data_IF_270143562669
#
_entry.id   IF_270143562669
#
_cell.length_a   1.000
_cell.length_b   1.000
_cell.length_c   1.000
_cell.angle_alpha   90.00
_cell.angle_beta   90.00
_cell.angle_gamma   90.00
#
_symmetry.space_group_name_H-M   'P 1'
#
loop_
_entity.id
_entity.type
_entity.pdbx_description
1 polymer ?
#
# COMPACT_ATOMS: atom_id res chain seq x y z
N UNK A 1 6.96 50.37 -26.00
CA UNK A 1 7.04 51.00 -24.99
C UNK A 1 6.04 50.88 -23.59
N UNK A 2 5.66 49.67 -23.32
CA UNK A 2 4.00 49.94 -22.59
C UNK A 2 4.02 48.71 -21.40
N UNK A 3 5.11 48.22 -21.15
CA UNK A 3 5.28 47.66 -19.76
C UNK A 3 6.38 47.70 -18.72
N UNK A 4 6.01 48.81 -17.98
CA UNK A 4 5.73 49.54 -16.68
C UNK A 4 3.99 50.11 -15.98
N UNK A 5 3.05 49.16 -15.59
CA UNK A 5 2.43 49.23 -14.96
C UNK A 5 2.51 48.09 -13.68
N UNK A 6 3.87 47.95 -12.88
CA UNK A 6 4.48 47.30 -11.65
C UNK A 6 3.46 48.61 -10.32
N UNK A 7 2.81 47.32 -10.31
CA UNK A 7 1.53 47.74 -9.28
C UNK A 7 2.20 47.09 -7.85
N UNK A 8 3.13 47.70 -7.40
CA UNK A 8 3.70 47.36 -6.36
C UNK A 8 3.38 46.52 -5.68
N UNK A 9 3.18 45.17 -5.81
CA UNK A 9 2.78 44.35 -4.57
C UNK A 9 3.72 43.92 -3.87
N UNK A 10 3.13 44.05 -2.51
CA UNK A 10 4.19 44.23 -1.00
C UNK A 10 5.31 43.02 -1.11
N UNK A 11 6.27 42.37 -1.07
CA UNK A 11 6.65 41.43 -1.07
C UNK A 11 6.99 41.41 0.80
N UNK A 12 6.47 40.33 1.41
CA UNK A 12 7.33 39.73 2.59
C UNK A 12 8.09 38.62 2.08
N UNK A 13 9.00 38.98 3.89
CA UNK A 13 9.97 38.22 3.71
C UNK A 13 10.19 36.81 3.81
N UNK A 14 10.02 35.58 3.60
CA UNK A 14 10.38 35.04 3.44
C UNK A 14 10.68 34.24 5.01
N UNK A 15 10.54 33.51 5.30
CA UNK A 15 10.52 32.91 6.79
C UNK A 15 11.18 31.52 6.32
N UNK A 16 12.73 31.64 6.31
CA UNK A 16 13.04 29.97 6.23
C UNK A 16 12.91 28.89 7.06
N UNK A 17 12.05 29.12 7.98
CA UNK A 17 12.02 28.19 9.27
C UNK A 17 10.46 26.99 8.76
N UNK A 18 10.30 26.96 7.74
CA UNK A 18 9.30 25.30 7.28
C UNK A 18 10.04 24.68 6.95
N UNK A 19 10.97 23.98 7.50
CA UNK A 19 11.85 22.20 6.69
C UNK A 19 10.10 21.86 7.26
N UNK A 20 9.50 21.88 6.46
CA UNK A 20 8.71 20.34 6.00
C UNK A 20 9.56 19.79 5.82
N UNK A 21 9.25 18.58 6.73
CA UNK A 21 9.65 17.79 6.42
C UNK A 21 8.95 16.96 5.61
N UNK A 22 8.76 17.12 4.49
CA UNK A 22 8.02 16.26 3.20
C UNK A 22 8.51 15.54 3.01
N UNK A 23 8.50 13.88 3.82
CA UNK A 23 8.97 12.60 3.47
C UNK A 23 8.97 12.77 1.90
N UNK A 24 10.08 12.41 1.42
CA UNK A 24 11.27 12.13 -0.08
C UNK A 24 9.88 11.68 -0.42
N UNK A 25 9.29 13.01 -1.81
CA UNK A 25 8.19 13.09 -2.20
C UNK A 25 7.96 11.86 -3.17
N UNK A 26 9.20 11.57 -4.05
CA UNK A 26 9.69 10.38 -4.38
C UNK A 26 8.98 8.86 -3.65
N UNK A 27 9.80 8.78 -2.81
CA UNK A 27 9.40 7.92 -1.60
C UNK A 27 8.20 7.75 -1.65
N UNK A 28 7.18 8.59 -1.06
CA UNK A 28 5.72 8.45 -0.81
C UNK A 28 5.04 8.34 -2.06
N UNK A 29 5.82 8.61 -3.53
CA UNK A 29 4.97 8.07 -4.79
C UNK A 29 4.96 6.43 -5.02
N UNK A 30 6.33 5.83 -4.77
CA UNK A 30 6.78 4.49 -5.19
C UNK A 30 5.54 3.96 -4.15
N UNK A 31 5.61 4.40 -2.58
CA UNK A 31 4.76 3.92 -1.58
C UNK A 31 3.22 3.20 -2.03
N UNK A 32 3.08 4.80 -2.69
CA UNK A 32 1.26 4.94 -3.15
C UNK A 32 1.11 3.75 -4.40
N UNK A 33 2.00 3.67 -5.69
CA UNK A 33 1.99 2.70 -6.15
C UNK A 33 2.03 1.28 -5.64
N UNK A 34 3.22 0.81 -5.12
CA UNK A 34 3.27 -0.25 -4.25
C UNK A 34 1.87 -0.95 -3.46
N UNK A 35 1.31 -0.41 -2.69
CA UNK A 35 -0.12 -0.56 -2.21
C UNK A 35 -0.48 -0.67 -3.39
N UNK A 36 -0.81 0.45 -4.12
CA UNK A 36 -2.02 -0.13 -5.25
C UNK A 36 -2.02 -1.12 -5.70
N UNK A 37 -0.55 -1.93 -6.41
CA UNK A 37 -0.33 -2.95 -7.21
C UNK A 37 -0.75 -3.85 -6.10
N UNK A 38 -0.65 -3.93 -4.35
CA UNK A 38 -0.35 -5.12 -3.59
C UNK A 38 -2.41 -5.18 -3.51
N UNK A 39 -2.97 -3.83 -3.45
CA UNK A 39 -4.45 -3.89 -3.70
C UNK A 39 -4.94 -4.87 -4.87
N UNK A 40 -4.06 -4.27 -6.01
CA UNK A 40 -4.68 -5.09 -7.19
C UNK A 40 -4.07 -6.29 -6.98
N UNK A 41 -3.74 -7.07 -6.53
CA UNK A 41 -2.98 -8.44 -6.28
C UNK A 41 -4.14 -9.38 -5.67
N UNK A 42 -4.29 -8.36 -4.65
CA UNK A 42 -5.07 -8.89 -3.72
C UNK A 42 -6.69 -9.46 -4.01
N UNK A 43 -6.90 -8.64 -5.20
CA UNK A 43 -8.28 -8.72 -6.12
C UNK A 43 -8.09 -9.97 -6.60
N UNK A 44 -6.97 -10.82 -6.87
CA UNK A 44 -7.08 -11.93 -7.43
C UNK A 44 -7.37 -13.07 -6.70
N UNK A 45 -7.15 -13.18 -5.45
CA UNK A 45 -7.80 -14.33 -4.37
C UNK A 45 -8.44 -14.19 -4.23
N UNK A 46 -9.00 -15.40 -3.77
CA UNK A 46 -10.39 -16.29 -3.60
C UNK A 46 -10.38 -15.38 -2.25
N UNK A 47 -12.42 -15.70 -1.70
CA UNK A 47 -12.20 -14.36 -0.72
C UNK A 47 -12.23 -15.18 0.55
N UNK A 48 -11.95 -16.42 0.47
CA UNK A 48 -11.48 -16.78 1.44
C UNK A 48 -9.98 -17.04 2.08
N UNK A 49 -9.18 -16.88 0.50
CA UNK A 49 -8.04 -16.73 0.88
C UNK A 49 -7.43 -14.77 1.48
N UNK A 50 -8.14 -14.13 0.46
CA UNK A 50 -8.49 -12.59 1.43
C UNK A 50 -8.46 -12.54 2.50
N UNK A 51 -9.69 -12.84 3.01
CA UNK A 51 -9.68 -12.90 4.40
C UNK A 51 -9.12 -13.83 4.98
N UNK A 52 -8.22 -14.56 4.73
CA UNK A 52 -7.29 -15.51 6.04
C UNK A 52 -5.81 -14.52 5.83
N UNK A 53 -5.44 -14.03 4.56
CA UNK A 53 -4.78 -12.88 4.98
C UNK A 53 -4.97 -11.83 5.74
N UNK A 54 -6.55 -11.28 5.29
CA UNK A 54 -6.37 -9.44 6.12
C UNK A 54 -6.72 -10.12 7.86
N UNK A 55 -7.17 -11.49 8.03
CA UNK A 55 -7.32 -11.69 9.50
C UNK A 55 -5.82 -11.53 10.09
N UNK A 56 -4.67 -12.16 9.75
CA UNK A 56 -3.46 -12.63 9.65
C UNK A 56 -2.60 -11.78 9.90
N UNK A 57 -2.33 -10.76 9.07
CA UNK A 57 -1.43 -9.51 8.88
C UNK A 57 -2.04 -8.25 9.15
N UNK A 58 -3.28 -7.68 8.68
CA UNK A 58 -3.95 -6.31 8.75
C UNK A 58 -4.73 -6.84 10.62
N UNK A 59 -5.43 -7.89 10.60
CA UNK A 59 -5.98 -8.52 11.90
C UNK A 59 -4.96 -8.56 13.26
N UNK A 60 -3.46 -9.45 12.73
CA UNK A 60 -2.21 -9.62 13.48
C UNK A 60 -2.90 -10.82 14.43
N UNK A 61 -4.06 -11.69 14.26
CA UNK A 61 -4.87 -12.74 14.30
C UNK A 61 -3.95 -14.05 13.88
N UNK A 62 -3.68 -14.81 15.78
CA UNK A 62 -2.71 -16.24 15.09
C UNK A 62 -3.65 -17.05 14.35
N UNK A 63 -3.17 -18.04 13.98
CA UNK A 63 -3.72 -19.23 12.79
C UNK A 63 -4.93 -19.65 13.93
N UNK A 64 -4.54 -20.08 15.03
CA UNK A 64 -5.63 -20.62 15.49
C UNK A 64 -7.12 -19.80 16.21
N UNK A 65 -6.87 -18.58 16.51
CA UNK A 65 -7.99 -17.41 15.94
C UNK A 65 -9.05 -17.28 14.86
N UNK A 66 -7.72 -17.03 13.54
CA UNK A 66 -8.41 -17.46 12.45
C UNK A 66 -9.41 -18.66 12.05
N UNK A 67 -8.72 -19.61 12.47
CA UNK A 67 -9.35 -21.03 12.05
C UNK A 67 -11.32 -21.04 12.86
N UNK A 68 -10.70 -20.14 13.88
CA UNK A 68 -12.13 -20.09 14.79
C UNK A 68 -13.41 -18.98 14.57
N UNK A 69 -12.53 -18.17 13.78
CA UNK A 69 -13.41 -17.01 13.06
C UNK A 69 -13.84 -17.56 11.74
N UNK A 70 -13.26 -18.25 10.96
CA UNK A 70 -13.74 -18.81 9.28
C UNK A 70 -14.14 -20.05 9.44
N UNK A 71 -14.53 -20.44 10.67
CA UNK A 71 -14.98 -21.99 10.75
C UNK A 71 -13.93 -22.90 10.02
N UNK A 72 -13.01 -23.26 10.20
CA UNK A 72 -12.18 -24.24 9.69
C UNK A 72 -10.98 -24.75 10.43
N UNK A 73 -10.59 -25.83 10.09
CA UNK A 73 -9.19 -26.29 11.15
C UNK A 73 -7.82 -25.16 10.79
N UNK A 74 -7.11 -25.51 11.79
CA UNK A 74 -5.88 -24.69 11.57
C UNK A 74 -5.37 -25.24 10.19
N UNK A 75 -5.16 -26.26 10.17
CA UNK A 75 -4.01 -27.01 8.87
C UNK A 75 -4.68 -26.48 7.51
N UNK A 76 -6.09 -26.18 7.56
CA UNK A 76 -6.81 -25.71 6.40
C UNK A 76 -6.45 -23.99 6.30
N UNK A 77 -6.55 -23.54 7.39
CA UNK A 77 -5.81 -21.83 7.19
C UNK A 77 -4.55 -21.85 6.88
N UNK A 78 -3.70 -22.86 7.72
CA UNK A 78 -2.21 -22.86 6.91
C UNK A 78 -2.09 -22.69 5.45
N UNK A 79 -3.14 -23.62 4.38
CA UNK A 79 -2.77 -24.15 3.30
C UNK A 79 -3.41 -22.87 2.57
N UNK A 80 -4.78 -22.45 3.28
CA UNK A 80 -4.92 -21.16 2.69
C UNK A 80 -3.91 -20.01 2.46
N UNK A 81 -3.71 -19.94 3.28
CA UNK A 81 -2.44 -18.84 3.83
C UNK A 81 -1.37 -19.13 2.80
N UNK A 82 -0.97 -20.30 2.64
CA UNK A 82 0.47 -20.60 1.74
C UNK A 82 -0.02 -20.06 0.44
N UNK A 83 -1.11 -20.81 -0.07
CA UNK A 83 -2.01 -20.54 -1.05
C UNK A 83 -2.10 -19.25 -1.76
N UNK A 84 -2.66 -18.49 -0.97
CA UNK A 84 -2.60 -16.53 -0.93
C UNK A 84 -1.24 -16.21 -0.79
N UNK A 85 -0.27 -16.40 -0.29
CA UNK A 85 1.12 -15.71 -0.61
C UNK A 85 1.94 -16.27 -2.01
N UNK A 86 1.39 -17.61 -2.15
CA UNK A 86 1.80 -18.13 -3.37
C UNK A 86 1.14 -17.07 -4.71
N UNK A 87 -0.07 -17.34 -4.75
CA UNK A 87 -0.70 -16.46 -5.80
C UNK A 87 0.21 -14.57 -5.86
N UNK A 88 -0.30 -14.20 -4.41
CA UNK A 88 0.27 -12.65 -4.57
C UNK A 88 1.69 -12.74 -5.04
N UNK A 89 2.47 -14.07 -4.69
CA UNK A 89 3.93 -13.87 -5.69
C UNK A 89 4.08 -13.79 -6.74
N UNK A 90 2.96 -14.74 -7.57
CA UNK A 90 3.16 -14.76 -9.11
C UNK A 90 2.34 -13.48 -9.77
N UNK A 91 1.64 -12.86 -8.95
CA UNK A 91 1.05 -11.73 -9.39
C UNK A 91 1.74 -10.42 -9.46
N UNK A 92 2.90 -10.30 -8.25
CA UNK A 92 3.42 -9.30 -8.06
C UNK A 92 5.04 -9.85 -8.66
N UNK A 93 5.41 -10.64 -8.96
CA UNK A 93 6.82 -10.91 -9.48
C UNK A 93 6.49 -10.92 -11.06
N UNK A 94 5.34 -11.27 -11.88
CA UNK A 94 5.20 -10.44 -13.75
C UNK A 94 5.05 -9.30 -13.45
N UNK A 95 4.78 -8.04 -12.41
CA UNK A 95 4.82 -7.04 -12.71
C UNK A 95 6.34 -6.29 -12.65
N UNK A 96 7.14 -6.88 -11.83
CA UNK A 96 8.18 -6.29 -11.28
C UNK A 96 9.29 -6.55 -12.33
N UNK A 97 9.28 -7.29 -13.98
CA UNK A 97 10.13 -7.12 -14.76
C UNK A 97 9.70 -5.52 -15.34
N UNK A 98 10.94 -5.18 -15.68
CA UNK A 98 10.91 -3.30 -16.53
C UNK A 98 10.97 -3.92 -17.85
N UNK A 99 9.68 -3.33 -18.84
CA UNK A 99 10.27 -3.20 -19.99
C UNK A 99 11.39 -1.88 -20.45
#
# INVERSE_FOLDING_TARGET
DYLRKRTKQATVPLDESTVIVISNPQLLAEQGLDIEQLLSATKRLTPTQREVISLRFAGELPIAQVAKIIGKSQGAVKALQHSAIVALRKVLSAKLEPE
#
